data_IF_699079590490
#
_entry.id   IF_699079590490
#
_cell.length_a   1.000
_cell.length_b   1.000
_cell.length_c   1.000
_cell.angle_alpha   90.00
_cell.angle_beta   90.00
_cell.angle_gamma   90.00
#
_symmetry.space_group_name_H-M   'P 1'
#
loop_
_entity.id
_entity.type
_entity.pdbx_description
1 polymer ?
#
# COMPACT_ATOMS: atom_id res chain seq x y z
N UNK A 1 6.11 2.52 12.30
CA UNK A 1 6.31 2.64 10.78
C UNK A 1 6.59 0.86 10.53
N UNK A 2 5.43 0.68 9.72
CA UNK A 2 5.83 -0.61 9.32
C UNK A 2 6.04 -0.79 7.96
N UNK A 3 7.80 -0.94 7.50
CA UNK A 3 8.16 -0.91 6.32
C UNK A 3 8.62 -2.54 5.76
N UNK A 4 8.63 -3.19 7.07
CA UNK A 4 8.96 -4.29 7.00
C UNK A 4 7.73 -5.15 6.02
N UNK A 5 6.23 -4.93 6.30
CA UNK A 5 5.35 -6.05 5.16
C UNK A 5 5.66 -5.42 4.15
N UNK A 6 5.26 -4.16 3.63
CA UNK A 6 5.49 -3.62 2.40
C UNK A 6 6.38 -4.39 1.78
N UNK A 7 7.69 -4.09 2.21
CA UNK A 7 9.40 -4.58 1.55
C UNK A 7 9.39 -6.30 1.35
N UNK A 8 8.44 -7.04 2.80
CA UNK A 8 7.94 -8.46 2.83
C UNK A 8 6.89 -8.64 1.39
N UNK A 9 6.31 -8.36 1.16
CA UNK A 9 5.28 -8.47 0.46
C UNK A 9 5.88 -8.38 -1.03
N UNK A 10 6.18 -6.88 -1.33
CA UNK A 10 6.81 -6.18 -2.73
C UNK A 10 8.05 -7.01 -3.18
N UNK A 11 8.82 -7.40 -1.61
CA UNK A 11 10.59 -7.49 -2.20
C UNK A 11 11.24 -6.23 -2.28
N UNK A 12 12.42 -6.35 -1.98
CA UNK A 12 13.35 -5.25 -1.54
C UNK A 12 13.62 -4.75 -2.71
N UNK A 13 13.57 -5.31 -4.23
CA UNK A 13 13.75 -4.39 -5.49
C UNK A 13 12.67 -3.29 -5.57
N UNK A 14 11.31 -3.58 -5.20
CA UNK A 14 10.70 -2.05 -4.76
C UNK A 14 10.80 -1.26 -4.09
N UNK A 15 11.57 -0.89 -3.42
CA UNK A 15 11.89 -0.44 -1.99
C UNK A 15 11.87 1.24 -2.57
N UNK A 16 12.78 1.31 -3.56
CA UNK A 16 12.99 2.75 -4.29
C UNK A 16 11.30 3.33 -4.29
N UNK A 17 10.72 2.46 -4.93
CA UNK A 17 9.49 2.82 -5.28
C UNK A 17 8.07 3.02 -3.98
N UNK A 18 8.11 2.20 -3.06
CA UNK A 18 7.23 2.45 -1.66
C UNK A 18 7.98 3.67 -1.52
N UNK A 19 9.77 3.95 -1.14
CA UNK A 19 9.97 5.45 -1.04
C UNK A 19 9.32 6.58 -1.85
N UNK A 20 9.04 6.46 -2.91
CA UNK A 20 8.61 7.55 -3.47
C UNK A 20 6.82 7.50 -3.47
N UNK A 21 6.24 6.87 -2.97
CA UNK A 21 4.86 7.07 -2.36
C UNK A 21 5.03 8.10 -1.85
N UNK A 22 3.56 8.70 -1.98
CA UNK A 22 3.29 9.59 -0.87
C UNK A 22 3.22 9.13 0.71
N UNK A 23 2.99 10.01 1.59
CA UNK A 23 2.93 8.98 3.25
C UNK A 23 1.40 8.92 3.34
N UNK A 24 0.44 9.71 2.75
CA UNK A 24 -1.09 8.98 2.76
C UNK A 24 -1.31 8.15 1.76
N UNK A 25 -0.64 7.87 0.49
CA UNK A 25 -0.79 6.29 -0.34
C UNK A 25 -0.45 5.24 0.11
N UNK A 26 1.06 5.31 1.00
CA UNK A 26 1.61 4.28 1.92
C UNK A 26 0.91 4.12 3.10
N UNK A 27 0.02 5.00 3.81
CA UNK A 27 -0.77 4.48 4.58
C UNK A 27 -1.96 4.30 4.28
N UNK A 28 -3.07 4.21 2.78
CA UNK A 28 -3.78 3.72 2.56
C UNK A 28 -3.61 2.40 2.15
N UNK A 29 -2.53 2.44 1.34
CA UNK A 29 -2.20 0.52 0.99
C UNK A 29 -1.70 -0.29 2.37
N UNK A 30 -1.92 0.00 3.55
CA UNK A 30 -1.87 -0.37 4.81
C UNK A 30 -2.65 -1.31 5.09
N UNK A 31 -3.91 -0.58 4.93
CA UNK A 31 -5.27 -1.38 5.09
C UNK A 31 -5.89 -2.25 4.31
N UNK A 32 -4.63 -2.73 2.56
CA UNK A 32 -5.00 -4.04 1.83
C UNK A 32 -4.50 -5.06 2.55
N UNK A 33 -5.13 -6.53 2.41
CA UNK A 33 -4.76 -7.67 2.95
C UNK A 33 -3.22 -7.90 2.07
N UNK A 34 -2.55 -8.79 2.39
CA UNK A 34 -1.88 -9.49 1.90
C UNK A 34 -1.71 -9.78 0.64
N UNK A 35 -2.75 -10.09 0.20
CA UNK A 35 -3.06 -10.47 -1.69
C UNK A 35 -3.33 -9.86 -2.28
N UNK A 36 -4.07 -8.61 -1.96
CA UNK A 36 -4.30 -7.86 -2.84
C UNK A 36 -3.29 -6.11 -2.65
N UNK A 37 -2.59 -6.52 -2.00
CA UNK A 37 -1.27 -5.04 -1.84
C UNK A 37 -0.48 -5.30 -2.70
N UNK A 38 0.18 -6.25 -3.42
CA UNK A 38 0.95 -6.28 -5.02
C UNK A 38 0.17 -5.71 -5.84
N UNK A 39 -1.27 -6.07 -5.63
CA UNK A 39 -1.81 -5.84 -7.51
C UNK A 39 -2.51 -4.01 -7.11
N UNK A 40 -3.01 -3.86 -6.00
CA UNK A 40 -3.42 -2.45 -5.65
C UNK A 40 -1.52 -1.74 -5.78
N UNK A 41 -0.09 -1.41 -5.24
CA UNK A 41 0.38 -1.19 -5.62
C UNK A 41 1.15 -0.90 -6.98
N UNK A 42 1.13 -1.84 -7.87
CA UNK A 42 1.34 -1.74 -9.09
C UNK A 42 0.37 -0.84 -9.38
N UNK A 43 -1.25 -0.82 -9.36
CA UNK A 43 -1.97 0.13 -9.83
C UNK A 43 -1.45 1.54 -9.24
N UNK A 44 -1.42 1.59 -7.95
CA UNK A 44 -0.73 3.34 -7.55
C UNK A 44 0.38 3.72 -8.40
N UNK A 45 1.23 2.87 -8.52
CA UNK A 45 2.28 3.07 -9.14
C UNK A 45 1.97 3.54 -11.13
N UNK A 46 0.86 2.80 -11.39
CA UNK A 46 1.00 3.63 -12.82
C UNK A 46 -0.34 4.89 -13.18
N UNK A 47 -0.42 4.89 -11.71
CA UNK A 47 -1.19 6.61 -11.72
C UNK A 47 -2.83 6.53 -11.66
N UNK A 48 -3.24 4.64 -11.16
CA UNK A 48 -4.57 4.12 -11.63
C UNK A 48 -5.41 4.80 -10.15
N UNK A 49 -5.14 5.84 -9.66
CA UNK A 49 -5.84 6.29 -8.30
C UNK A 49 -5.58 8.13 -8.49
N UNK A 50 -6.85 8.67 -8.02
CA UNK A 50 -6.52 10.40 -8.55
C UNK A 50 -6.19 10.36 -6.73
N UNK A 51 -6.63 9.78 -6.40
CA UNK A 51 -6.50 9.95 -4.70
C UNK A 51 -6.00 9.41 -3.66
N UNK A 52 -5.73 9.11 -2.53
CA UNK A 52 -4.91 8.15 -1.39
C UNK A 52 -6.76 7.61 -0.82
N UNK A 53 -7.70 8.56 -1.18
CA UNK A 53 -9.19 7.76 -0.82
C UNK A 53 -9.62 6.52 -1.90
N UNK A 54 -9.69 7.11 -2.67
CA UNK A 54 -9.61 6.08 -3.72
C UNK A 54 -8.44 4.84 -3.56
N UNK A 55 -7.72 4.71 -3.37
CA UNK A 55 -7.14 3.34 -2.85
C UNK A 55 -8.18 2.80 -1.99
N UNK A 56 -7.66 3.37 -0.96
CA UNK A 56 -8.72 2.49 0.47
C UNK A 56 -9.97 2.04 -0.29
N UNK A 57 -10.92 3.15 -1.33
CA UNK A 57 -12.27 2.19 -1.63
C UNK A 57 -11.69 0.94 -2.77
N UNK A 58 -10.52 1.28 -2.89
CA UNK A 58 -10.07 -0.03 -3.83
C UNK A 58 -10.08 -1.13 -2.89
N UNK A 59 -9.53 -1.19 -2.02
CA UNK A 59 -9.66 -2.28 -0.66
C UNK A 59 -10.58 -3.23 -0.60
N UNK A 60 -10.81 -4.37 -0.90
CA UNK A 60 -12.17 -5.06 -1.38
C UNK A 60 -11.43 -6.04 -0.05
N UNK A 61 -10.62 -6.35 0.44
CA UNK A 61 -10.41 -6.97 1.80
C UNK A 61 -9.32 -6.21 3.11
N UNK A 62 -10.80 -5.53 3.55
CA UNK A 62 -10.35 -4.48 4.52
C UNK A 62 -9.43 -4.90 5.42
N UNK A 63 -8.28 -4.48 6.21
CA UNK A 63 -7.46 -5.09 7.35
C UNK A 63 -7.60 -3.99 8.16
N UNK A 64 -7.95 -3.99 9.68
CA UNK A 64 -7.73 -2.66 10.35
C UNK A 64 -6.55 -2.55 10.49
N UNK A 65 -5.87 -1.34 10.85
CA UNK A 65 -4.56 -1.36 10.91
C UNK A 65 -4.26 -1.27 12.58
N UNK A 66 -4.18 -2.51 13.05
CA UNK A 66 -3.95 -3.32 14.08
C UNK A 66 -2.34 -2.90 14.57
N UNK A 67 -1.61 -1.76 13.61
CA UNK A 67 -0.03 -1.28 13.68
C UNK A 67 -0.18 -0.12 14.75
N UNK A 68 -1.42 0.33 15.31
CA UNK A 68 -1.35 1.60 16.37
C UNK A 68 -0.50 0.65 17.77
N UNK A 69 0.74 0.95 17.79
CA UNK A 69 1.44 0.34 19.43
C UNK A 69 1.63 1.92 19.49
#
# INVERSE_FOLDING_TARGET
>A
RDPLRLERLLGPARRAEIERLELPQRIALRFASDEELPGLFERVLKGGFAKPDDIKRGVRNWQADWLRV
#
